data_IF_367012136708
#
_entry.id   IF_367012136708
#
_cell.length_a   1.000
_cell.length_b   1.000
_cell.length_c   1.000
_cell.angle_alpha   90.00
_cell.angle_beta   90.00
_cell.angle_gamma   90.00
#
_symmetry.space_group_name_H-M   'P 1'
#
loop_
_entity.id
_entity.type
_entity.pdbx_description
1 polymer ?
#
# COMPACT_ATOMS: atom_id res chain seq x y z
N UNK A 1 14.38 17.49 7.36
CA UNK A 1 14.08 16.99 8.40
C UNK A 1 13.25 15.46 8.14
N UNK A 2 12.13 15.57 8.22
CA UNK A 2 11.16 14.92 8.63
C UNK A 2 11.07 13.70 7.56
N UNK A 3 11.81 14.16 5.96
CA UNK A 3 11.48 12.85 5.30
C UNK A 3 12.66 12.10 5.28
N UNK A 4 13.99 12.03 6.00
CA UNK A 4 14.42 11.24 6.47
C UNK A 4 13.83 10.08 7.20
N UNK A 5 12.98 10.75 8.03
CA UNK A 5 12.27 9.59 8.95
C UNK A 5 10.84 9.24 8.47
N UNK A 6 10.58 9.79 7.36
CA UNK A 6 9.89 8.78 6.56
C UNK A 6 9.87 7.80 6.03
N UNK A 7 11.58 7.97 5.34
CA UNK A 7 12.14 7.34 4.38
C UNK A 7 12.53 5.57 5.02
N UNK A 8 13.20 6.39 6.35
CA UNK A 8 13.36 5.13 7.44
C UNK A 8 11.96 4.31 7.82
N UNK A 9 10.92 4.51 7.82
CA UNK A 9 9.53 4.00 8.32
C UNK A 9 9.12 3.48 6.83
N UNK A 10 9.30 3.70 5.57
CA UNK A 10 8.69 3.14 4.75
C UNK A 10 9.61 1.67 4.48
N UNK A 11 11.59 2.26 4.74
CA UNK A 11 12.19 0.63 4.55
C UNK A 11 11.20 -0.16 5.98
N UNK A 12 11.14 0.14 6.75
CA UNK A 12 10.46 -0.55 7.95
C UNK A 12 9.55 -1.29 7.16
N UNK A 13 8.59 -0.37 6.80
CA UNK A 13 6.98 -1.04 6.50
C UNK A 13 7.27 -2.58 5.47
N UNK A 14 8.76 -1.93 4.44
CA UNK A 14 8.65 -3.04 3.45
C UNK A 14 9.08 -4.32 3.71
N UNK A 15 10.23 -4.13 4.91
CA UNK A 15 10.84 -5.13 5.77
C UNK A 15 9.67 -6.22 6.31
N UNK A 16 8.72 -5.30 7.31
CA UNK A 16 7.92 -6.23 7.92
C UNK A 16 6.78 -6.77 6.79
N UNK A 17 6.56 -6.32 5.74
CA UNK A 17 5.67 -6.39 4.62
C UNK A 17 6.32 -7.81 4.00
N UNK A 18 7.47 -7.75 3.94
CA UNK A 18 8.58 -9.31 3.32
C UNK A 18 8.16 -10.18 4.32
N UNK A 19 8.59 -10.11 5.57
CA UNK A 19 8.86 -11.30 6.60
C UNK A 19 6.99 -11.80 7.15
N UNK A 20 6.06 -10.56 6.19
CA UNK A 20 4.43 -11.00 6.25
C UNK A 20 4.08 -10.77 7.58
N UNK A 21 4.84 -9.79 8.19
CA UNK A 21 4.19 -8.90 9.55
C UNK A 21 3.04 -8.23 9.21
N UNK A 22 1.90 -8.23 8.26
CA UNK A 22 1.32 -7.71 7.63
C UNK A 22 0.55 -5.89 8.66
N UNK A 23 0.41 -6.57 9.90
CA UNK A 23 -0.01 -5.85 10.60
C UNK A 23 0.68 -4.51 10.76
N UNK A 24 1.60 -4.76 11.16
CA UNK A 24 2.79 -3.95 10.96
C UNK A 24 3.25 -3.24 10.57
N UNK A 25 3.09 -4.03 8.84
CA UNK A 25 3.67 -3.28 7.85
C UNK A 25 2.46 -2.41 7.54
N UNK A 26 0.95 -2.53 7.74
CA UNK A 26 -0.13 -1.84 7.69
C UNK A 26 -0.24 -0.36 7.99
N UNK A 27 -0.01 -0.57 9.01
CA UNK A 27 0.32 0.70 10.33
C UNK A 27 1.20 1.51 9.77
N UNK A 28 2.26 1.06 9.50
CA UNK A 28 3.40 2.25 8.40
C UNK A 28 3.04 2.44 7.35
N UNK A 29 2.50 2.04 6.80
CA UNK A 29 1.85 2.37 5.64
C UNK A 29 0.93 3.13 5.50
N UNK A 30 -0.16 3.10 6.84
CA UNK A 30 -1.24 4.15 6.58
C UNK A 30 -0.81 5.38 7.25
N UNK A 31 0.59 5.38 7.80
CA UNK A 31 0.74 6.72 8.23
C UNK A 31 1.74 7.38 7.13
N UNK A 32 2.39 6.73 6.15
CA UNK A 32 3.17 7.00 4.91
C UNK A 32 2.35 7.39 3.74
N UNK A 33 0.89 6.79 3.71
CA UNK A 33 0.00 7.11 2.81
C UNK A 33 0.08 8.51 2.72
N UNK A 34 -0.46 9.59 3.62
CA UNK A 34 -0.52 11.18 3.18
C UNK A 34 0.67 11.50 2.61
N UNK A 35 1.62 11.00 3.53
CA UNK A 35 2.80 11.51 3.45
C UNK A 35 3.63 11.60 1.72
N UNK A 36 3.43 10.52 1.00
CA UNK A 36 4.10 9.92 -0.03
C UNK A 36 3.03 10.44 -1.50
N UNK A 37 1.76 10.62 -1.06
CA UNK A 37 0.50 11.30 -1.64
C UNK A 37 1.55 12.54 -2.89
N UNK A 38 1.23 11.98 -4.23
CA UNK A 38 1.85 12.53 -5.04
C UNK A 38 3.47 12.26 -5.39
N UNK A 39 3.64 11.89 -4.69
CA UNK A 39 5.28 11.26 -5.26
C UNK A 39 5.31 9.72 -5.59
N UNK A 40 6.50 9.23 -6.69
CA UNK A 40 6.54 8.45 -7.03
C UNK A 40 6.65 6.74 -6.78
N UNK A 41 6.37 7.10 -5.00
CA UNK A 41 6.57 6.16 -4.37
C UNK A 41 5.42 5.85 -3.68
N UNK A 42 4.11 6.78 -3.85
CA UNK A 42 2.74 6.62 -3.78
C UNK A 42 2.24 4.96 -4.32
N UNK A 43 2.52 5.06 -5.34
CA UNK A 43 1.92 3.89 -6.03
C UNK A 43 2.78 2.43 -5.70
N UNK A 44 3.70 2.45 -4.98
CA UNK A 44 4.31 1.01 -3.95
C UNK A 44 3.41 1.29 -2.68
N UNK A 45 3.35 1.75 -2.04
CA UNK A 45 2.65 2.28 -0.82
C UNK A 45 1.41 1.71 -1.02
N UNK A 46 0.80 2.27 -1.90
CA UNK A 46 -0.86 1.90 -2.06
C UNK A 46 -0.65 0.69 -2.07
N UNK A 47 -0.21 -0.32 -3.47
CA UNK A 47 -0.35 -1.22 -3.74
C UNK A 47 -0.06 -2.15 -2.53
N UNK A 48 1.14 -2.24 -1.64
CA UNK A 48 1.23 -3.16 -0.50
C UNK A 48 0.28 -2.97 0.50
N UNK A 49 -0.04 -1.45 0.79
CA UNK A 49 -0.93 -1.31 1.90
C UNK A 49 -2.47 -2.14 1.47
N UNK A 50 -2.90 -1.77 0.26
CA UNK A 50 -3.80 -2.70 0.01
C UNK A 50 -3.68 -4.08 -0.01
N UNK A 51 -3.15 -5.13 -0.15
CA UNK A 51 -2.42 -6.48 0.35
C UNK A 51 -1.74 -6.75 1.48
N UNK A 52 -1.72 -5.41 2.43
CA UNK A 52 -1.92 -5.70 4.07
C UNK A 52 -3.42 -6.03 4.32
N UNK A 53 -3.98 -5.49 4.32
CA UNK A 53 -5.75 -5.12 4.07
C UNK A 53 -5.91 -6.66 3.92
N UNK A 54 -5.76 -6.98 2.68
CA UNK A 54 -6.38 -8.35 1.98
C UNK A 54 -5.58 -9.52 2.74
N UNK A 55 -4.22 -9.24 3.02
CA UNK A 55 -4.14 -10.55 3.84
C UNK A 55 -4.04 -10.53 5.38
N UNK A 56 -4.34 -9.51 5.91
CA UNK A 56 -5.23 -9.55 7.10
C UNK A 56 -6.52 -10.22 7.26
N UNK A 57 -7.58 -10.00 5.78
CA UNK A 57 -8.73 -10.45 6.26
C UNK A 57 -9.45 -9.13 5.94
N UNK A 58 -9.24 -8.22 5.98
CA UNK A 58 -10.03 -7.14 6.13
C UNK A 58 -10.43 -6.33 4.40
N UNK A 59 -11.53 -7.72 4.19
CA UNK A 59 -11.61 -7.19 2.62
C UNK A 59 -12.03 -6.15 1.93
N UNK A 60 -12.69 -5.92 3.18
CA UNK A 60 -13.80 -4.46 3.08
C UNK A 60 -12.56 -3.24 2.55
N UNK A 61 -11.78 -3.01 3.47
CA UNK A 61 -10.69 -1.86 3.24
C UNK A 61 -9.70 -2.36 1.98
N UNK A 62 -9.77 -3.43 2.00
CA UNK A 62 -8.56 -4.17 0.37
C UNK A 62 -9.11 -3.86 -0.71
N UNK A 63 -10.79 -4.03 -1.12
CA UNK A 63 -11.37 -3.61 -1.65
C UNK A 63 -11.08 -2.31 -2.04
N UNK A 64 -11.91 -1.56 -1.06
CA UNK A 64 -11.39 0.05 -1.18
C UNK A 64 -9.90 0.41 -1.33
N UNK A 65 -9.00 -0.16 -1.08
CA UNK A 65 -7.84 0.64 -1.66
C UNK A 65 -7.10 -0.02 -3.03
N UNK A 66 -7.71 -0.98 -2.95
CA UNK A 66 -7.65 -1.62 -4.73
C UNK A 66 -8.34 -0.98 -5.56
N UNK A 67 -9.52 -0.67 -5.29
CA UNK A 67 -10.40 0.78 -6.06
C UNK A 67 -9.65 1.87 -6.36
N UNK A 68 -9.07 2.04 -5.63
CA UNK A 68 -8.37 3.56 -5.45
C UNK A 68 -7.79 3.41 -6.21
N UNK A 69 -6.58 2.83 -5.73
CA UNK A 69 -5.13 2.19 -6.76
C UNK A 69 -5.67 2.28 -8.48
N UNK A 70 -6.53 2.12 -8.89
CA UNK A 70 -6.75 1.72 -10.23
C UNK A 70 -7.36 3.38 -10.57
N UNK A 71 -8.10 3.84 -9.66
CA UNK A 71 -8.51 5.27 -9.92
C UNK A 71 -7.29 5.95 -9.87
N UNK A 72 -6.17 5.95 -8.96
CA UNK A 72 -4.56 6.64 -9.20
C UNK A 72 -3.84 6.86 -10.10
N UNK A 73 -3.79 5.28 -10.55
CA UNK A 73 -2.75 4.66 -11.42
C UNK A 73 -3.31 3.88 -12.23
N UNK A 74 -3.98 3.86 -13.25
CA UNK A 74 -5.30 3.17 -14.27
C UNK A 74 -4.12 2.79 -15.44
N UNK A 75 -2.71 3.03 -15.44
CA UNK A 75 -1.68 2.73 -16.55
C UNK A 75 -0.82 2.35 -16.34
N UNK A 76 -0.94 1.89 -14.59
CA UNK A 76 0.48 1.34 -13.73
C UNK A 76 0.23 0.07 -14.78
N UNK A 77 1.55 -0.85 -14.54
CA UNK A 77 1.88 -2.26 -14.80
C UNK A 77 1.09 -3.00 -13.85
N UNK A 78 0.98 -2.36 -12.65
CA UNK A 78 0.08 -3.87 -11.44
C UNK A 78 -1.53 -3.47 -11.63
N UNK A 79 -2.01 -2.27 -12.94
CA UNK A 79 -3.12 -1.89 -12.62
C UNK A 79 -4.01 -3.45 -12.59
N UNK A 80 -3.58 -4.44 -13.94
CA UNK A 80 -4.19 -5.68 -14.19
C UNK A 80 -4.75 -6.39 -13.23
N UNK A 81 -3.42 -6.79 -12.30
CA UNK A 81 -3.61 -7.37 -11.11
C UNK A 81 -4.40 -6.77 -9.58
N UNK A 82 -4.53 -5.83 -9.74
CA UNK A 82 -5.11 -4.92 -8.74
C UNK A 82 -6.66 -5.07 -9.63
N UNK A 83 -6.98 -4.89 -10.61
CA UNK A 83 -8.05 -5.26 -11.18
C UNK A 83 -9.20 -6.86 -10.12
N UNK A 84 -7.68 -7.71 -10.85
CA UNK A 84 -8.18 -9.05 -10.68
C UNK A 84 -8.67 -8.87 -9.38
N UNK A 85 -7.95 -8.68 -8.34
CA UNK A 85 -7.77 -8.99 -6.76
C UNK A 85 -9.23 -7.87 -6.17
N UNK A 86 -9.50 -6.63 -6.73
CA UNK A 86 -10.69 -6.30 -6.55
C UNK A 86 -11.97 -7.12 -6.60
N UNK A 87 -11.62 -7.82 -7.70
CA UNK A 87 -13.03 -8.71 -8.14
C UNK A 87 -13.49 -9.75 -6.61
N UNK A 88 -12.27 -10.28 -6.29
CA UNK A 88 -12.62 -10.85 -4.70
C UNK A 88 -13.22 -10.27 -4.23
#
# INVERSE_FOLDING_TARGET
>A
MKSKDYEYKLRMADQYYVKKKYRFAQQLYEDLFPVFKGSNKFEDIHYKFAYCAYYLKDYISAENLFKSFLEYFPNSTKAEEVDFMRAF
#
